data_IF_442930428903
#
_entry.id   IF_442930428903
#
_cell.length_a   1.000
_cell.length_b   1.000
_cell.length_c   1.000
_cell.angle_alpha   90.00
_cell.angle_beta   90.00
_cell.angle_gamma   90.00
#
_symmetry.space_group_name_H-M   'P 1'
#
loop_
_entity.id
_entity.type
_entity.pdbx_description
1 polymer ?
#
# COMPACT_ATOMS: atom_id res chain seq x y z
N UNK A 1 6.82 1.06 -0.60
CA UNK A 1 5.59 1.17 0.11
C UNK A 1 4.39 0.71 -1.77
N UNK A 2 4.57 1.90 -2.44
CA UNK A 2 3.82 2.14 -4.03
C UNK A 2 4.45 0.73 -5.06
N UNK A 3 5.93 0.60 -4.89
CA UNK A 3 6.44 -0.78 -5.49
C UNK A 3 5.66 -2.37 -5.19
N UNK A 4 4.90 -2.62 -4.06
CA UNK A 4 4.37 -3.72 -3.63
C UNK A 4 3.07 -4.00 -3.93
N UNK A 5 2.56 -3.34 -4.29
CA UNK A 5 1.43 -3.07 -4.65
C UNK A 5 0.87 -2.35 -6.33
N UNK A 6 1.92 -2.65 -7.01
CA UNK A 6 1.72 -2.33 -8.73
C UNK A 6 1.46 -0.59 -9.02
N UNK A 7 1.82 0.54 -7.97
CA UNK A 7 0.97 1.28 -8.08
C UNK A 7 2.16 2.70 -8.74
N UNK A 8 1.53 2.74 -10.30
CA UNK A 8 2.31 4.43 -10.62
C UNK A 8 2.90 5.24 -9.82
N UNK A 9 4.09 5.74 -9.71
CA UNK A 9 4.59 6.69 -9.10
C UNK A 9 3.64 8.34 -8.97
N UNK A 10 3.03 8.51 -10.15
CA UNK A 10 2.31 9.23 -10.30
C UNK A 10 1.04 9.57 -9.09
N UNK A 11 0.36 8.00 -9.52
CA UNK A 11 -0.78 7.67 -8.47
C UNK A 11 -0.60 8.24 -6.97
N UNK A 12 0.60 7.35 -6.73
CA UNK A 12 1.17 7.43 -5.21
C UNK A 12 1.24 8.57 -4.48
N UNK A 13 2.19 9.89 -5.63
CA UNK A 13 2.20 10.89 -5.27
C UNK A 13 0.89 11.66 -4.94
N UNK A 14 0.03 11.85 -5.65
CA UNK A 14 -1.49 12.38 -6.07
C UNK A 14 -1.78 11.35 -4.82
N UNK A 15 -2.00 10.78 -4.11
CA UNK A 15 -2.29 10.08 -2.84
C UNK A 15 -2.34 10.72 -1.77
N UNK A 16 -0.50 10.93 -1.47
CA UNK A 16 0.01 11.25 -0.86
C UNK A 16 -0.23 13.00 -0.06
N UNK A 17 -0.30 13.66 -1.55
CA UNK A 17 -0.67 15.30 -1.49
C UNK A 17 -1.94 15.11 -1.00
N UNK A 18 -3.17 14.40 -1.90
CA UNK A 18 -3.90 14.42 -0.85
C UNK A 18 -4.66 13.85 0.54
N UNK A 19 -3.59 13.35 1.19
CA UNK A 19 -4.09 12.54 2.72
C UNK A 19 -2.93 13.69 3.56
N UNK A 20 -1.97 14.55 2.77
CA UNK A 20 -1.24 15.40 3.15
C UNK A 20 -2.67 17.14 3.14
N UNK A 21 -2.96 17.37 2.29
CA UNK A 21 -4.01 18.42 2.34
C UNK A 21 -5.36 17.89 3.19
N UNK A 22 -5.60 16.79 3.73
CA UNK A 22 -6.58 16.24 4.62
C UNK A 22 -5.77 15.98 6.18
N UNK A 23 -4.21 16.39 5.69
CA UNK A 23 -3.92 16.40 7.80
C UNK A 23 -3.47 15.11 8.02
N UNK A 24 -3.74 14.33 7.56
CA UNK A 24 -3.58 12.03 7.89
C UNK A 24 -2.24 12.41 7.41
N UNK A 25 -1.48 12.71 6.59
CA UNK A 25 0.10 12.76 6.73
C UNK A 25 0.94 13.49 7.25
N UNK A 26 2.09 13.55 7.39
CA UNK A 26 3.14 14.43 7.74
C UNK A 26 4.39 14.48 7.15
N UNK A 27 5.03 15.05 6.89
CA UNK A 27 6.52 15.22 5.82
C UNK A 27 7.56 15.04 7.01
N UNK A 28 8.50 14.26 6.59
CA UNK A 28 9.40 14.48 7.52
C UNK A 28 11.02 14.05 7.03
N UNK A 29 12.14 14.64 7.55
CA UNK A 29 13.55 14.56 6.70
C UNK A 29 13.77 13.30 6.59
N UNK A 30 14.67 13.00 5.61
CA UNK A 30 15.09 12.05 5.30
C UNK A 30 16.48 12.17 5.26
N UNK A 31 17.20 11.17 6.51
CA UNK A 31 18.62 11.32 6.53
C UNK A 31 19.24 10.48 5.74
N UNK A 32 18.70 10.21 4.99
CA UNK A 32 19.41 9.23 3.71
C UNK A 32 19.58 10.14 1.90
N UNK A 33 18.09 11.50 2.22
CA UNK A 33 17.98 11.63 1.13
C UNK A 33 16.95 13.07 1.37
N UNK A 34 17.75 14.06 1.07
CA UNK A 34 17.24 15.72 1.75
C UNK A 34 15.73 15.90 0.87
N UNK A 35 15.85 15.26 -0.66
CA UNK A 35 15.09 15.55 -1.76
C UNK A 35 13.94 14.72 -1.29
N UNK A 36 13.91 13.64 -0.81
CA UNK A 36 13.06 12.46 -0.77
C UNK A 36 12.52 12.33 1.06
N UNK A 37 11.43 13.32 1.73
CA UNK A 37 11.34 13.28 2.76
C UNK A 37 10.54 12.00 2.96
N UNK A 38 10.25 11.44 4.90
CA UNK A 38 9.59 10.42 4.42
C UNK A 38 8.11 10.75 4.45
N UNK A 39 7.15 9.99 4.91
CA UNK A 39 5.81 10.68 4.76
C UNK A 39 5.45 9.30 6.06
N UNK A 40 4.57 10.12 6.87
CA UNK A 40 4.17 9.46 8.34
C UNK A 40 3.35 9.75 8.53
N UNK A 41 2.30 8.94 8.97
CA UNK A 41 1.13 9.44 10.00
C UNK A 41 0.81 10.07 11.00
N UNK A 42 0.04 11.07 10.63
CA UNK A 42 -0.27 11.99 12.13
C UNK A 42 -1.23 11.27 12.65
N UNK A 43 -1.36 11.49 14.01
CA UNK A 43 -2.26 11.24 15.47
C UNK A 43 -3.49 10.79 14.50
N UNK A 44 -4.27 12.18 13.52
CA UNK A 44 -5.96 11.62 12.77
C UNK A 44 -5.60 10.71 12.33
N UNK A 45 -4.26 11.06 10.91
CA UNK A 45 -4.20 9.49 10.02
C UNK A 45 -4.34 8.02 10.50
N UNK A 46 -3.57 8.13 11.80
CA UNK A 46 -3.86 6.63 12.95
C UNK A 46 -5.39 6.32 13.18
N UNK A 47 -6.37 7.43 13.57
CA UNK A 47 -6.93 7.30 14.20
C UNK A 47 -8.33 6.81 12.89
N UNK A 48 -8.24 7.82 11.80
CA UNK A 48 -8.71 7.14 10.30
C UNK A 48 -8.22 6.02 10.04
N UNK A 49 -7.16 5.28 9.71
CA UNK A 49 -6.93 3.79 9.55
C UNK A 49 -7.84 2.87 10.45
N UNK A 50 -7.50 3.12 11.83
CA UNK A 50 -8.47 2.50 13.04
C UNK A 50 -9.91 2.48 12.74
N UNK A 51 -10.34 3.64 12.46
CA UNK A 51 -11.73 3.20 12.51
C UNK A 51 -12.18 2.93 10.75
N UNK A 52 -11.53 2.89 9.50
CA UNK A 52 -11.73 2.06 8.65
C UNK A 52 -11.71 0.59 8.48
N UNK A 53 -10.41 0.08 9.27
CA UNK A 53 -10.35 -1.17 9.94
C UNK A 53 -11.44 -1.88 10.49
N UNK A 54 -11.80 -0.99 12.12
CA UNK A 54 -12.90 -1.02 12.47
C UNK A 54 -13.82 -1.68 11.70
N UNK A 55 -14.28 -0.81 11.08
CA UNK A 55 -15.96 -0.99 9.90
C UNK A 55 -15.50 -2.08 9.21
N UNK A 56 -14.34 -2.63 8.38
CA UNK A 56 -13.80 -3.49 7.74
C UNK A 56 -14.24 -4.69 8.54
N UNK A 57 -13.69 -4.66 9.32
CA UNK A 57 -13.89 -6.23 10.20
C UNK A 57 -15.28 -6.42 10.61
N UNK A 58 -16.16 -5.18 11.27
CA UNK A 58 -17.45 -5.32 11.59
C UNK A 58 -18.26 -6.13 9.96
N UNK A 59 -18.02 -5.58 9.35
CA UNK A 59 -18.37 -5.80 7.45
C UNK A 59 -17.95 -7.61 7.67
N UNK A 60 -16.63 -7.70 7.79
CA UNK A 60 -16.27 -9.18 7.35
C UNK A 60 -16.78 -10.01 8.15
N UNK A 61 -17.12 -9.81 9.26
CA UNK A 61 -17.77 -10.75 10.49
C UNK A 61 -18.75 -11.14 10.05
N UNK A 62 -20.12 -10.52 9.80
CA UNK A 62 -20.97 -10.67 9.51
C UNK A 62 -21.19 -11.79 7.68
N UNK A 63 -20.22 -11.67 6.98
CA UNK A 63 -19.83 -12.55 5.90
C UNK A 63 -19.62 -13.82 6.17
N UNK A 64 -18.62 -14.06 7.36
CA UNK A 64 -18.30 -15.49 7.88
C UNK A 64 -19.38 -16.48 8.22
N UNK A 65 -20.52 -16.67 7.31
CA UNK A 65 -21.69 -18.30 7.59
C UNK A 65 -20.24 -19.52 7.75
N UNK A 66 -20.91 -20.46 6.72
CA UNK A 66 -20.06 -21.96 6.81
C UNK A 66 -18.56 -21.97 6.87
N UNK A 67 -17.77 -20.71 6.33
CA UNK A 67 -16.69 -20.85 5.77
C UNK A 67 -15.40 -21.29 7.19
N UNK A 68 -14.89 -22.45 7.36
CA UNK A 68 -13.83 -22.83 7.77
C UNK A 68 -12.89 -21.87 7.99
N UNK A 69 -11.93 -22.29 9.00
CA UNK A 69 -10.65 -21.64 9.06
C UNK A 69 -9.66 -22.62 7.78
N UNK A 70 -9.95 -23.36 7.65
CA UNK A 70 -9.19 -24.24 6.70
C UNK A 70 -9.58 -23.98 5.07
N UNK A 71 -11.14 -23.67 4.70
CA UNK A 71 -12.00 -22.62 3.37
C UNK A 71 -10.54 -22.03 3.23
N UNK A 72 -10.63 -20.65 4.36
CA UNK A 72 -9.78 -19.53 4.15
C UNK A 72 -8.43 -19.77 3.93
N UNK A 73 -7.65 -21.07 4.45
CA UNK A 73 -6.19 -21.20 4.37
C UNK A 73 -6.06 -21.70 3.16
N UNK A 74 -6.83 -22.61 2.56
CA UNK A 74 -6.63 -22.94 1.29
C UNK A 74 -6.62 -22.03 -0.02
N UNK A 75 -7.97 -20.83 0.30
CA UNK A 75 -8.43 -20.12 -0.60
C UNK A 75 -6.72 -19.09 -0.60
N UNK A 76 -6.38 -18.57 0.78
CA UNK A 76 -5.19 -17.84 0.12
C UNK A 76 -4.14 -18.55 -0.05
N UNK A 77 -3.70 -19.96 0.37
CA UNK A 77 -2.52 -20.56 -0.82
C UNK A 77 -2.96 -20.97 -2.12
N UNK A 78 -3.99 -20.89 -2.77
CA UNK A 78 -4.54 -20.36 -3.94
C UNK A 78 -3.89 -19.20 -4.71
N UNK A 79 -4.45 -18.10 -4.17
CA UNK A 79 -4.33 -17.00 -4.26
C UNK A 79 -3.18 -16.56 -4.27
N UNK A 80 -2.60 -16.88 -3.11
CA UNK A 80 -0.79 -16.39 -3.23
C UNK A 80 -0.15 -17.39 -4.41
N UNK A 81 -0.70 -18.50 -4.56
CA UNK A 81 -0.17 -19.37 -6.15
C UNK A 81 -0.13 -18.19 -7.09
N UNK A 82 -1.53 -17.72 -7.68
CA UNK A 82 -1.79 -17.09 -9.00
C UNK A 82 -1.23 -15.55 -8.52
N UNK A 83 -0.65 -15.18 -7.69
CA UNK A 83 -0.06 -13.71 -7.36
C UNK A 83 1.51 -13.59 -7.71
N UNK A 84 1.94 -14.71 -7.58
CA UNK A 84 3.19 -15.01 -7.63
C UNK A 84 3.84 -14.20 -9.05
N UNK A 85 3.70 -14.77 -10.08
CA UNK A 85 3.81 -14.37 -11.33
C UNK A 85 3.76 -12.64 -11.43
N UNK A 86 2.59 -12.04 -11.02
CA UNK A 86 2.89 -10.85 -11.44
C UNK A 86 3.36 -9.54 -10.52
N UNK A 87 3.42 -10.73 -9.46
CA UNK A 87 4.76 -9.43 -8.63
C UNK A 87 6.15 -9.68 -8.85
N UNK A 88 6.39 -11.00 -10.14
CA UNK A 88 7.80 -10.96 -10.16
C UNK A 88 7.77 -10.29 -11.72
N UNK A 89 6.63 -9.85 -12.21
CA UNK A 89 6.76 -9.69 -13.63
C UNK A 89 6.94 -8.16 -13.81
N UNK A 90 6.65 -6.71 -12.13
CA UNK A 90 6.74 -5.60 -11.99
C UNK A 90 7.78 -5.28 -11.93
N UNK A 91 8.89 -6.27 -11.39
CA UNK A 91 10.09 -6.08 -10.74
C UNK A 91 11.28 -6.12 -11.92
N UNK A 92 10.98 -6.60 -13.28
CA UNK A 92 11.69 -6.36 -14.63
C UNK A 92 11.73 -5.32 -15.45
N UNK A 93 10.58 -4.47 -14.84
CA UNK A 93 10.10 -3.39 -16.09
C UNK A 93 10.88 -2.09 -15.41
N UNK A 94 11.24 -2.24 -14.14
CA UNK A 94 11.20 -1.21 -13.63
C UNK A 94 12.79 -0.55 -13.18
N UNK A 95 14.11 -0.96 -14.03
CA UNK A 95 15.69 -0.64 -14.24
C UNK A 95 16.30 -0.72 -14.71
N UNK A 96 16.81 0.33 -15.72
CA UNK A 96 16.73 1.20 -16.07
C UNK A 96 16.82 1.86 -17.73
N UNK A 97 16.17 3.32 -17.98
CA UNK A 97 17.69 4.03 -18.77
C UNK A 97 17.70 5.02 -18.11
N UNK A 98 19.35 4.78 -17.83
CA UNK A 98 20.26 6.66 -18.04
C UNK A 98 20.28 7.17 -19.09
N UNK A 99 19.87 8.54 -18.83
CA UNK A 99 20.17 9.52 -19.99
C UNK A 99 20.52 10.76 -18.97
N UNK A 100 22.08 11.08 -18.81
CA UNK A 100 22.82 12.41 -19.11
C UNK A 100 22.04 13.43 -20.14
N UNK A 101 22.36 14.80 -20.57
CA UNK A 101 22.06 15.97 -21.19
C UNK A 101 21.19 16.41 -21.77
N UNK A 102 20.83 17.56 -21.39
CA UNK A 102 21.73 18.94 -21.70
C UNK A 102 21.29 19.81 -20.80
#
# INVERSE_FOLDING_TARGET
>A
MGRTLALSRQFVQRMVNDAYAAGLVEMRDNPRHRRSPLITLTSQGRAAITATLAREHAVLRDVGGDLTAADIDTCLRVLHHLGRPFVESDLDEAAPAPHVQS
#
